data_IF_970778078886
#
_entry.id   IF_970778078886
#
_cell.length_a   1.000
_cell.length_b   1.000
_cell.length_c   1.000
_cell.angle_alpha   90.00
_cell.angle_beta   90.00
_cell.angle_gamma   90.00
#
_symmetry.space_group_name_H-M   'P 1'
#
loop_
_entity.id
_entity.type
_entity.pdbx_description
1 polymer ?
#
# COMPACT_ATOMS: atom_id res chain seq x y z
N UNK A 1 -14.25 10.64 -18.42
CA UNK A 1 -14.96 11.24 -17.17
C UNK A 1 -16.29 11.13 -16.52
N UNK A 2 -17.80 11.00 -17.68
CA UNK A 2 -19.09 10.24 -17.63
C UNK A 2 -18.94 9.26 -16.80
N UNK A 3 -17.99 8.00 -17.12
CA UNK A 3 -17.80 6.97 -16.73
C UNK A 3 -17.65 6.72 -15.42
N UNK A 4 -16.56 7.70 -15.11
CA UNK A 4 -16.17 7.56 -13.63
C UNK A 4 -16.80 8.64 -12.47
N UNK A 5 -17.80 9.67 -13.30
CA UNK A 5 -18.99 10.21 -12.38
C UNK A 5 -19.69 9.47 -12.42
N UNK A 6 -20.38 8.32 -13.20
CA UNK A 6 -21.23 8.01 -13.17
C UNK A 6 -21.17 6.17 -12.07
N UNK A 7 -19.90 5.94 -12.16
CA UNK A 7 -19.23 4.74 -11.17
C UNK A 7 -18.98 5.18 -10.14
N UNK A 8 -18.95 6.69 -10.15
CA UNK A 8 -18.31 7.43 -8.62
C UNK A 8 -19.89 6.77 -7.48
N UNK A 9 -21.12 8.08 -8.48
CA UNK A 9 -22.40 7.63 -8.28
C UNK A 9 -22.93 6.63 -8.05
N UNK A 10 -23.21 5.56 -8.79
CA UNK A 10 -23.44 4.12 -8.12
C UNK A 10 -22.56 3.07 -7.43
N UNK A 11 -21.43 4.20 -6.99
CA UNK A 11 -20.59 3.27 -5.49
C UNK A 11 -21.09 4.38 -4.59
N UNK A 12 -21.97 5.29 -4.73
CA UNK A 12 -21.87 6.07 -3.36
C UNK A 12 -23.20 6.04 -2.85
N UNK A 13 -24.46 5.78 -4.03
CA UNK A 13 -25.79 5.50 -3.46
C UNK A 13 -26.12 4.49 -5.10
N UNK A 14 -25.77 3.09 -4.92
CA UNK A 14 -26.46 2.26 -5.63
C UNK A 14 -27.80 1.96 -5.22
N UNK A 15 -28.54 2.38 -6.76
CA UNK A 15 -29.84 2.50 -6.63
C UNK A 15 -30.31 1.16 -7.78
N UNK A 16 -29.09 0.81 -8.46
CA UNK A 16 -29.61 0.14 -9.65
C UNK A 16 -28.26 -0.93 -9.95
N UNK A 17 -27.42 -1.16 -9.07
CA UNK A 17 -26.47 -1.95 -9.57
C UNK A 17 -25.87 -2.64 -7.67
N UNK A 18 -25.62 -3.63 -8.05
CA UNK A 18 -24.95 -4.66 -7.02
C UNK A 18 -23.16 -4.51 -7.01
N UNK A 19 -22.47 -3.83 -5.80
CA UNK A 19 -21.20 -4.24 -6.04
C UNK A 19 -20.51 -5.27 -4.97
N UNK A 20 -19.49 -5.91 -5.81
CA UNK A 20 -18.92 -6.98 -5.13
C UNK A 20 -17.57 -6.88 -4.80
N UNK A 21 -16.79 -7.28 -3.58
CA UNK A 21 -15.35 -7.33 -3.38
C UNK A 21 -14.82 -8.65 -3.39
N UNK A 22 -14.39 -9.42 -4.74
CA UNK A 22 -14.30 -11.26 -4.37
C UNK A 22 -13.35 -11.06 -4.68
N UNK A 23 -12.63 -12.14 -3.51
CA UNK A 23 -11.35 -12.57 -3.76
C UNK A 23 -10.86 -13.36 -4.93
N UNK A 24 -9.48 -13.35 -5.73
CA UNK A 24 -9.74 -13.87 -6.74
C UNK A 24 -9.64 -15.67 -6.78
N UNK A 25 -9.13 -16.08 -5.68
CA UNK A 25 -9.57 -17.59 -5.48
C UNK A 25 -10.74 -17.99 -5.62
N UNK A 26 -11.68 -17.33 -5.26
CA UNK A 26 -12.71 -17.98 -5.40
C UNK A 26 -13.80 -16.82 -6.51
N UNK A 27 -13.41 -16.01 -7.44
CA UNK A 27 -13.60 -14.72 -8.00
C UNK A 27 -15.04 -15.96 -9.09
N UNK A 28 -14.31 -17.08 -9.70
CA UNK A 28 -15.13 -17.71 -11.06
C UNK A 28 -16.57 -18.41 -9.99
N UNK A 29 -16.57 -19.06 -9.19
CA UNK A 29 -17.32 -19.61 -8.40
C UNK A 29 -18.39 -18.38 -7.58
N UNK A 30 -17.86 -17.57 -7.50
CA UNK A 30 -18.61 -15.81 -6.55
C UNK A 30 -19.44 -15.64 -8.30
N UNK A 31 -18.79 -15.72 -9.29
CA UNK A 31 -19.30 -14.89 -10.67
C UNK A 31 -20.41 -15.66 -10.88
N UNK A 32 -20.02 -17.29 -11.34
CA UNK A 32 -20.96 -18.56 -11.61
C UNK A 32 -22.30 -17.92 -10.93
N UNK A 33 -22.19 -17.76 -9.45
CA UNK A 33 -23.55 -17.65 -8.41
C UNK A 33 -24.53 -16.38 -8.54
N UNK A 34 -23.54 -15.65 -8.46
CA UNK A 34 -24.28 -14.59 -9.01
C UNK A 34 -25.17 -14.30 -9.93
N UNK A 35 -24.47 -14.52 -11.35
CA UNK A 35 -25.09 -15.04 -12.74
C UNK A 35 -26.51 -15.94 -12.43
N UNK A 36 -26.14 -17.19 -11.85
CA UNK A 36 -27.26 -18.31 -11.55
C UNK A 36 -28.64 -17.60 -10.36
N UNK A 37 -28.11 -16.64 -9.52
CA UNK A 37 -29.28 -16.26 -9.14
C UNK A 37 -29.88 -14.77 -9.90
N UNK A 38 -29.18 -13.92 -10.95
CA UNK A 38 -29.93 -13.24 -11.42
C UNK A 38 -30.86 -13.96 -12.81
N UNK A 39 -30.31 -15.10 -13.31
CA UNK A 39 -31.16 -15.99 -13.81
C UNK A 39 -32.52 -16.67 -13.42
N UNK A 40 -32.77 -16.46 -11.92
CA UNK A 40 -33.84 -16.86 -10.81
C UNK A 40 -33.29 -18.39 -10.89
N UNK A 41 -31.89 -18.94 -11.12
CA UNK A 41 -31.82 -20.55 -10.26
C UNK A 41 -30.90 -20.08 -9.36
N UNK A 42 -30.95 -21.22 -8.59
CA UNK A 42 -30.74 -21.42 -7.54
C UNK A 42 -28.82 -22.13 -6.86
N UNK A 43 -28.28 -21.06 -6.73
CA UNK A 43 -26.86 -21.72 -7.07
C UNK A 43 -26.45 -21.87 -5.66
N UNK A 44 -27.10 -22.96 -5.00
CA UNK A 44 -27.23 -23.59 -3.86
C UNK A 44 -26.43 -22.83 -2.23
N UNK A 45 -26.25 -23.28 -1.37
CA UNK A 45 -25.79 -22.99 -0.33
C UNK A 45 -24.70 -22.43 -0.61
N UNK A 46 -23.63 -23.34 -0.65
CA UNK A 46 -22.06 -22.56 -0.98
C UNK A 46 -22.41 -21.51 -1.25
N UNK A 47 -22.65 -21.40 -3.49
CA UNK A 47 -22.98 -20.03 -4.01
C UNK A 47 -23.56 -18.82 -2.93
N UNK A 48 -24.33 -19.73 -2.49
CA UNK A 48 -25.48 -17.72 -1.46
C UNK A 48 -24.31 -17.08 -0.68
N UNK A 49 -23.86 -18.20 -0.10
CA UNK A 49 -23.08 -17.72 1.17
C UNK A 49 -21.38 -16.85 0.29
N UNK A 50 -20.89 -17.33 -0.56
CA UNK A 50 -19.93 -16.72 -1.19
C UNK A 50 -20.63 -15.06 -1.94
N UNK A 51 -21.99 -15.11 -2.52
CA UNK A 51 -22.63 -13.94 -2.92
C UNK A 51 -22.84 -12.75 -1.61
N UNK A 52 -23.00 -13.47 -0.57
CA UNK A 52 -23.64 -12.62 0.46
C UNK A 52 -22.19 -12.21 0.85
N UNK A 53 -21.14 -12.68 1.23
CA UNK A 53 -19.50 -12.55 1.81
C UNK A 53 -18.96 -11.24 1.34
N UNK A 54 -19.25 -11.53 -0.65
CA UNK A 54 -18.58 -10.31 -1.43
C UNK A 54 -19.58 -9.37 -1.41
N UNK A 55 -20.98 -9.56 -1.59
CA UNK A 55 -21.56 -7.99 -1.52
C UNK A 55 -21.43 -7.13 -1.13
N UNK A 56 -20.94 -5.69 -1.38
CA UNK A 56 -21.23 -4.55 -1.03
C UNK A 56 -22.41 -3.53 -0.13
N UNK A 57 -22.82 -4.67 0.50
CA UNK A 57 -24.08 -3.37 1.27
C UNK A 57 -23.22 -2.52 1.90
N UNK A 58 -24.20 -1.40 2.42
CA UNK A 58 -23.40 0.07 2.86
C UNK A 58 -22.42 -0.23 4.48
N UNK A 59 -23.38 -1.03 4.86
CA UNK A 59 -22.28 -1.20 6.54
C UNK A 59 -20.89 -2.15 6.15
N UNK A 60 -20.67 -3.40 5.06
CA UNK A 60 -20.12 -3.83 4.91
C UNK A 60 -18.89 -3.46 3.74
N UNK A 61 -19.63 -2.66 3.05
CA UNK A 61 -18.47 -1.57 2.13
C UNK A 61 -17.84 -0.64 3.25
N UNK A 62 -18.67 0.49 4.19
CA UNK A 62 -17.63 0.85 4.80
C UNK A 62 -16.49 0.05 6.11
N UNK A 63 -16.97 -0.93 6.50
CA UNK A 63 -16.37 -1.97 7.46
C UNK A 63 -14.83 -2.40 6.84
N UNK A 64 -15.09 -2.90 5.30
CA UNK A 64 -13.92 -3.39 4.26
C UNK A 64 -12.77 -2.35 3.65
N UNK A 65 -13.77 -0.87 3.49
CA UNK A 65 -12.59 0.16 3.21
C UNK A 65 -12.23 0.63 4.63
N UNK A 66 -12.88 0.57 5.48
CA UNK A 66 -11.90 1.18 6.47
C UNK A 66 -10.80 0.35 7.16
N UNK A 67 -11.18 -1.15 7.36
CA UNK A 67 -10.03 -2.14 7.32
C UNK A 67 -8.50 -2.18 6.15
N UNK A 68 -8.83 -1.51 5.06
CA UNK A 68 -8.17 -0.81 4.10
C UNK A 68 -6.98 -0.33 4.09
N UNK A 69 -8.03 1.27 4.77
CA UNK A 69 -6.90 2.28 5.21
C UNK A 69 -6.54 2.59 6.02
N UNK A 70 -5.40 3.51 6.71
CA UNK A 70 -5.47 3.75 7.71
C UNK A 70 -6.10 4.92 7.96
N UNK A 71 -6.37 5.93 7.38
CA UNK A 71 -6.74 7.41 7.35
C UNK A 71 -7.84 7.25 6.39
N UNK A 72 -8.91 8.32 7.06
CA UNK A 72 -10.22 8.56 6.13
C UNK A 72 -9.81 10.19 5.05
N UNK A 73 -10.14 10.06 3.95
CA UNK A 73 -9.99 11.04 3.07
C UNK A 73 -10.03 12.50 3.49
N UNK A 74 -10.80 12.52 4.67
CA UNK A 74 -11.03 13.73 5.00
C UNK A 74 -10.31 14.24 6.24
N UNK A 75 -9.18 13.48 6.67
CA UNK A 75 -8.23 13.29 7.85
C UNK A 75 -7.25 13.88 7.07
N UNK A 76 -7.13 13.64 5.54
CA UNK A 76 -5.94 14.21 5.06
C UNK A 76 -5.41 15.83 5.40
N UNK A 77 -4.15 16.04 5.62
CA UNK A 77 -3.81 17.77 5.76
C UNK A 77 -4.23 18.58 4.41
N UNK A 78 -4.59 18.54 3.73
CA UNK A 78 -5.38 19.12 2.41
C UNK A 78 -4.55 20.41 2.70
N UNK A 79 -4.92 21.68 3.69
CA UNK A 79 -4.40 22.61 3.92
C UNK A 79 -3.41 22.87 3.79
N UNK A 80 -2.39 21.38 4.28
CA UNK A 80 -0.45 21.67 4.03
C UNK A 80 -0.55 21.31 2.58
N UNK A 81 -1.29 19.88 1.99
CA UNK A 81 -0.62 19.87 0.71
C UNK A 81 -0.95 20.96 -0.75
N UNK A 82 -1.87 22.02 0.04
CA UNK A 82 -2.45 22.75 -1.31
C UNK A 82 -1.15 23.55 -0.83
N UNK A 83 -0.98 23.94 -0.12
CA UNK A 83 0.38 25.08 0.16
C UNK A 83 1.80 25.10 -0.61
N UNK A 84 1.70 23.47 -0.80
CA UNK A 84 2.92 23.03 -1.22
C UNK A 84 2.36 22.93 -3.11
N UNK A 85 1.32 23.04 -3.05
CA UNK A 85 0.60 23.03 -4.83
C UNK A 85 0.38 21.55 -4.98
N UNK A 86 -0.11 20.44 -3.99
CA UNK A 86 -0.52 19.47 -4.60
C UNK A 86 -1.95 19.22 -4.21
N UNK A 87 -2.68 18.93 -4.68
CA UNK A 87 -3.86 18.69 -4.62
C UNK A 87 -4.50 17.49 -5.06
N UNK A 88 -5.59 17.47 -4.77
CA UNK A 88 -6.60 15.67 -4.39
C UNK A 88 -6.41 15.48 -6.05
N UNK A 89 -6.33 15.79 -7.52
CA UNK A 89 -6.82 15.35 -8.34
C UNK A 89 -5.70 14.98 -9.18
N UNK A 90 -3.87 16.00 -8.90
CA UNK A 90 -2.77 15.19 -9.15
C UNK A 90 -2.19 14.05 -7.82
N UNK A 91 -2.59 13.86 -6.85
CA UNK A 91 -2.43 12.60 -6.22
C UNK A 91 -3.67 11.27 -6.91
N UNK A 92 -4.85 12.02 -7.39
CA UNK A 92 -5.62 10.46 -7.87
C UNK A 92 -5.04 10.51 -9.03
N UNK A 93 -4.42 11.21 -9.95
CA UNK A 93 -4.09 10.99 -11.21
C UNK A 93 -2.41 10.46 -11.65
N UNK A 94 -1.61 10.27 -10.49
CA UNK A 94 -0.57 9.53 -10.10
C UNK A 94 -0.73 8.39 -9.29
N UNK A 95 -2.15 8.19 -8.82
CA UNK A 95 -2.23 6.73 -8.00
C UNK A 95 -1.67 7.27 -6.51
N UNK A 96 -1.23 7.84 -6.27
CA UNK A 96 -0.87 7.97 -4.92
C UNK A 96 -1.99 8.22 -3.60
N UNK A 97 -2.96 9.08 -3.77
CA UNK A 97 -4.33 8.88 -3.05
C UNK A 97 -4.20 7.21 -2.08
N UNK A 98 -4.14 6.45 -2.67
CA UNK A 98 -4.60 5.14 -2.20
C UNK A 98 -3.41 4.74 -1.16
N UNK A 99 -2.04 5.42 -1.04
CA UNK A 99 -0.72 5.44 -0.59
C UNK A 99 -0.63 5.57 0.76
N UNK A 100 -1.38 7.13 0.24
CA UNK A 100 -1.71 8.24 1.84
C UNK A 100 -2.26 7.83 2.65
N UNK A 101 -3.45 6.83 2.16
CA UNK A 101 -4.64 7.09 2.92
C UNK A 101 -4.13 5.37 3.56
N UNK A 102 -3.29 4.77 3.29
CA UNK A 102 -2.42 3.65 3.91
C UNK A 102 -1.83 3.78 4.54
N UNK A 103 -1.32 5.43 4.68
CA UNK A 103 0.06 6.00 5.67
C UNK A 103 1.67 5.71 5.41
N UNK A 104 1.36 4.92 3.66
CA UNK A 104 2.67 4.80 2.81
C UNK A 104 3.20 6.48 2.17
N UNK A 105 4.54 5.74 1.83
CA UNK A 105 4.94 7.05 1.44
C UNK A 105 4.56 7.13 -0.60
N UNK A 106 4.28 8.16 -0.95
CA UNK A 106 3.63 8.30 -2.27
C UNK A 106 4.67 7.91 -3.37
N UNK A 107 4.92 6.76 -4.14
CA UNK A 107 5.44 6.40 -4.87
C UNK A 107 5.82 6.82 -6.20
N UNK A 108 5.53 8.55 -6.21
CA UNK A 108 5.85 9.56 -7.43
C UNK A 108 6.34 10.77 -6.16
N UNK A 109 7.27 11.58 -6.43
CA UNK A 109 7.63 12.72 -6.18
C UNK A 109 7.17 13.75 -7.16
N UNK A 110 6.25 15.00 -6.34
CA UNK A 110 5.77 15.78 -6.69
C UNK A 110 6.38 17.02 -6.59
N UNK A 111 6.46 17.90 -7.56
CA UNK A 111 7.02 19.32 -8.20
C UNK A 111 5.91 20.00 -6.72
N UNK A 112 6.95 20.49 -5.60
CA UNK A 112 6.74 21.14 -4.52
C UNK A 112 7.04 22.61 -5.00
N UNK A 113 5.79 23.67 -4.16
CA UNK A 113 6.25 25.26 -4.66
C UNK A 113 5.57 25.95 -3.13
N UNK A 114 6.06 27.00 -2.15
CA UNK A 114 5.61 27.51 -1.59
C UNK A 114 5.70 29.40 -2.00
N UNK A 115 4.36 29.59 -1.61
CA UNK A 115 3.94 31.14 -1.79
C UNK A 115 4.95 32.35 -0.35
N UNK A 116 6.25 32.94 -1.37
CA UNK A 116 6.96 33.75 0.03
C UNK A 116 6.91 34.75 -0.63
N UNK A 117 6.24 36.16 0.34
CA UNK A 117 6.09 37.67 0.11
C UNK A 117 5.00 37.56 -1.78
N UNK A 118 3.76 36.60 -1.79
CA UNK A 118 2.97 36.67 -3.48
C UNK A 118 3.98 36.11 -4.45
N UNK A 119 5.08 35.73 -4.10
CA UNK A 119 5.89 34.70 -5.24
C UNK A 119 6.22 33.72 -5.31
N UNK A 120 5.70 32.35 -6.00
CA UNK A 120 5.89 31.15 -6.11
C UNK A 120 7.17 30.86 -6.02
N UNK A 121 7.83 30.22 -5.07
CA UNK A 121 9.30 29.64 -4.67
C UNK A 121 9.36 28.51 -5.43
N UNK A 122 9.65 27.75 -5.92
CA UNK A 122 10.35 26.24 -6.61
C UNK A 122 10.99 25.52 -5.45
N UNK A 123 10.66 24.87 -4.74
CA UNK A 123 10.86 24.13 -3.80
C UNK A 123 12.17 22.33 -4.21
N UNK A 124 11.87 22.63 -5.26
CA UNK A 124 11.91 21.02 -5.79
C UNK A 124 10.83 19.84 -5.90
N UNK A 125 11.18 18.72 -5.66
CA UNK A 125 10.42 17.86 -5.52
C UNK A 125 10.65 16.94 -4.18
N UNK A 126 9.04 16.27 -4.14
CA UNK A 126 9.16 15.81 -2.32
C UNK A 126 8.01 14.63 -2.46
N UNK A 127 8.32 13.42 -1.76
CA UNK A 127 6.89 12.46 -1.39
C UNK A 127 6.47 13.08 -0.39
N UNK A 128 5.62 12.49 -0.13
CA UNK A 128 4.50 12.79 1.05
C UNK A 128 4.18 11.38 1.63
N UNK A 129 3.60 11.04 2.94
CA UNK A 129 3.59 9.99 3.79
C UNK A 129 2.61 11.02 4.80
N UNK A 130 1.18 10.43 5.05
CA UNK A 130 0.61 10.87 6.47
C UNK A 130 1.43 9.69 7.54
N UNK A 131 1.00 10.20 8.99
CA UNK A 131 1.53 9.53 9.96
C UNK A 131 0.38 10.15 11.07
N UNK A 132 0.16 9.60 12.04
CA UNK A 132 -0.56 9.95 12.90
C UNK A 132 0.12 10.41 14.19
N UNK A 133 -0.54 11.78 14.35
CA UNK A 133 0.54 12.17 15.57
C UNK A 133 -0.17 11.94 17.10
N UNK A 134 0.70 12.27 17.78
CA UNK A 134 0.42 12.18 19.24
C UNK A 134 -0.92 12.85 19.88
N UNK A 135 -1.56 13.71 19.49
CA UNK A 135 -3.09 14.36 19.24
C UNK A 135 -3.84 13.45 18.77
N UNK A 136 -3.68 12.90 18.53
CA UNK A 136 -4.66 11.37 17.16
C UNK A 136 -5.14 12.10 16.21
N UNK A 137 -4.21 13.15 15.49
CA UNK A 137 -4.65 13.77 14.55
C UNK A 137 -3.67 13.72 13.23
N UNK A 138 -4.11 13.45 12.03
CA UNK A 138 -3.25 13.30 10.73
C UNK A 138 -1.84 14.25 10.62
N UNK A 139 -0.59 13.81 10.48
CA UNK A 139 0.04 15.04 10.13
C UNK A 139 1.24 14.16 8.93
N UNK A 140 1.17 15.49 8.11
CA UNK A 140 1.63 15.69 6.66
C UNK A 140 3.75 15.41 6.92
N UNK A 141 4.21 14.21 6.49
CA UNK A 141 5.67 14.43 6.49
C UNK A 141 5.75 14.60 5.07
N UNK A 142 7.11 15.58 5.03
CA UNK A 142 7.16 16.07 3.34
C UNK A 142 8.95 15.64 3.52
N UNK A 143 9.38 14.28 2.69
CA UNK A 143 10.43 14.03 2.22
C UNK A 143 10.87 14.24 1.33
N UNK A 144 11.68 16.02 1.30
CA UNK A 144 11.83 16.29 -0.21
C UNK A 144 13.02 15.49 -0.85
N UNK A 145 12.88 15.13 -2.39
CA UNK A 145 13.79 14.53 -2.69
C UNK A 145 15.25 14.84 -2.73
N UNK A 146 16.20 13.94 -2.24
CA UNK A 146 17.71 14.49 -2.19
C UNK A 146 18.59 14.31 -3.75
N UNK A 147 19.32 14.77 -3.98
CA UNK A 147 20.26 14.95 -5.07
C UNK A 147 21.15 13.51 -5.24
N UNK A 148 21.57 12.72 -3.99
CA UNK A 148 22.10 11.77 -3.93
C UNK A 148 21.67 10.80 -3.74
N UNK A 149 21.57 9.46 -3.65
CA UNK A 149 20.59 8.31 -2.81
C UNK A 149 21.28 8.91 -0.99
N UNK A 150 20.39 8.49 -0.25
CA UNK A 150 20.78 8.85 0.96
C UNK A 150 21.97 7.83 1.59
N UNK A 151 22.13 6.79 1.48
CA UNK A 151 23.34 6.17 1.84
C UNK A 151 24.81 6.24 1.29
N UNK A 152 25.04 7.58 0.65
CA UNK A 152 26.13 8.19 -0.19
C UNK A 152 26.31 9.54 0.36
N UNK A 153 25.43 9.74 1.28
CA UNK A 153 25.98 11.17 2.10
C UNK A 153 26.62 10.43 3.80
N UNK A 154 27.64 11.93 3.51
CA UNK A 154 28.35 11.50 5.15
C UNK A 154 27.98 10.77 6.16
N UNK A 155 26.44 11.18 6.94
CA UNK A 155 25.73 10.83 7.94
C UNK A 155 25.70 9.40 8.05
N UNK A 156 25.54 8.69 7.03
CA UNK A 156 25.55 7.24 6.18
C UNK A 156 27.12 6.70 5.95
N UNK A 157 28.12 7.44 6.03
CA UNK A 157 29.68 6.67 6.13
C UNK A 157 29.58 5.76 6.76
N UNK A 158 30.13 4.21 6.02
CA UNK A 158 30.44 2.97 6.43
C UNK A 158 29.35 2.69 7.51
N UNK A 159 27.89 2.85 7.41
CA UNK A 159 26.73 2.24 7.71
C UNK A 159 25.96 0.62 6.51
N UNK A 160 26.32 1.26 5.29
CA UNK A 160 26.01 0.10 4.53
C UNK A 160 27.94 -0.45 3.57
N UNK A 161 27.63 -1.59 3.00
CA UNK A 161 28.62 -2.25 2.51
C UNK A 161 28.74 -1.98 0.89
N UNK A 162 29.49 -1.92 -0.05
CA UNK A 162 28.97 -1.80 -1.56
C UNK A 162 28.07 -2.91 -2.18
N UNK A 163 28.05 -3.78 -1.54
CA UNK A 163 27.17 -4.82 -2.15
C UNK A 163 25.99 -4.50 -1.42
N UNK A 164 25.38 -4.12 -0.55
CA UNK A 164 24.71 -3.83 0.14
C UNK A 164 23.72 -2.69 -0.49
N UNK A 165 24.84 -1.44 -0.57
CA UNK A 165 24.35 0.10 -1.41
C UNK A 165 23.66 -0.81 -2.89
N UNK A 166 24.49 -2.08 -3.77
CA UNK A 166 24.02 -2.33 -5.06
C UNK A 166 22.71 -3.35 -4.88
N UNK A 167 22.56 -3.85 -3.71
CA UNK A 167 21.03 -4.62 -3.72
C UNK A 167 20.25 -3.63 -3.34
N UNK A 168 20.70 -2.64 -2.26
CA UNK A 168 19.33 -1.44 -2.05
C UNK A 168 18.77 -1.00 -3.55
N UNK A 169 20.25 -0.36 -4.47
CA UNK A 169 19.33 -0.04 -5.70
C UNK A 169 19.04 -0.72 -6.82
N UNK A 170 19.11 -2.06 -7.06
CA UNK A 170 19.00 -3.34 -7.42
C UNK A 170 17.52 -3.68 -7.50
N UNK A 171 16.97 -3.70 -5.91
CA UNK A 171 15.80 -4.83 -5.93
C UNK A 171 14.98 -3.73 -5.31
N UNK A 172 15.83 -2.45 -4.76
CA UNK A 172 14.62 -1.43 -3.56
C UNK A 172 14.39 -1.61 -2.19
N UNK A 173 15.29 -3.19 -1.71
CA UNK A 173 15.23 -2.97 -0.92
C UNK A 173 16.75 -4.45 -0.30
N UNK A 174 17.05 -4.07 1.38
CA UNK A 174 18.44 -4.80 1.58
C UNK A 174 18.00 -6.55 1.19
N UNK A 175 17.13 -7.09 1.38
CA UNK A 175 16.64 -8.38 1.73
C UNK A 175 17.09 -9.11 2.98
N UNK A 176 17.27 -8.50 3.93
CA UNK A 176 17.80 -8.80 5.45
C UNK A 176 17.27 -7.46 6.25
N UNK A 177 17.95 -7.81 7.62
CA UNK A 177 17.69 -6.90 8.84
C UNK A 177 18.31 -6.61 9.19
N UNK A 178 18.97 -5.14 9.53
CA UNK A 178 19.48 -4.07 9.85
C UNK A 178 19.23 -3.26 11.18
N UNK A 179 20.54 -2.87 12.03
CA UNK A 179 19.98 -2.28 12.94
C UNK A 179 20.18 -0.93 12.82
N UNK A 180 18.86 0.20 12.52
CA UNK A 180 19.03 1.68 12.43
C UNK A 180 17.85 2.14 12.81
N UNK A 181 17.84 3.93 12.40
CA UNK A 181 16.77 4.43 13.13
C UNK A 181 15.57 4.35 12.13
N UNK A 182 14.81 4.02 12.59
CA UNK A 182 13.14 3.66 12.11
C UNK A 182 12.46 5.17 11.72
N UNK A 183 12.47 5.46 10.30
CA UNK A 183 12.05 6.29 9.44
C UNK A 183 10.73 6.88 10.21
N UNK A 184 9.68 6.20 10.84
CA UNK A 184 8.83 7.05 11.34
C UNK A 184 8.21 7.17 12.92
N UNK A 185 9.17 6.39 13.13
CA UNK A 185 9.28 6.50 14.83
C UNK A 185 10.32 7.54 15.86
N UNK A 186 12.03 7.46 14.97
CA UNK A 186 13.12 7.87 14.77
C UNK A 186 13.80 7.32 15.94
N UNK A 187 13.57 5.72 16.18
CA UNK A 187 13.91 4.93 17.31
C UNK A 187 14.68 4.30 16.69
N UNK A 188 16.12 3.85 17.39
CA UNK A 188 17.14 2.39 16.64
C UNK A 188 16.51 1.66 17.40
N UNK A 189 16.42 0.45 16.46
CA UNK A 189 15.81 -0.78 16.37
C UNK A 189 16.42 -1.92 15.37
N UNK A 190 15.97 -2.91 15.26
CA UNK A 190 16.09 -3.72 14.03
C UNK A 190 15.25 -3.61 12.70
N UNK A 191 15.71 -3.40 12.23
CA UNK A 191 14.40 -2.90 10.89
C UNK A 191 14.80 -3.36 9.49
N UNK A 192 13.77 -3.63 8.83
CA UNK A 192 13.63 -4.06 7.74
C UNK A 192 14.10 -2.35 6.77
N UNK A 193 14.88 -2.30 5.62
CA UNK A 193 15.52 -1.77 5.34
C UNK A 193 15.50 -1.75 3.48
N UNK A 194 14.73 -0.22 2.91
CA UNK A 194 14.32 -0.62 1.34
C UNK A 194 14.55 0.73 1.19
N UNK A 195 15.60 1.43 0.04
CA UNK A 195 15.46 2.66 -0.75
C UNK A 195 14.34 2.56 -1.55
N UNK A 196 13.98 4.16 -1.43
CA UNK A 196 12.72 4.51 -2.26
C UNK A 196 13.56 5.75 -2.72
N UNK A 197 13.61 5.09 -4.46
CA UNK A 197 14.18 5.94 -5.47
C UNK A 197 13.80 7.30 -5.67
N UNK A 198 12.08 7.63 -5.81
CA UNK A 198 11.41 8.96 -5.86
C UNK A 198 12.06 9.97 -5.16
N UNK A 199 12.49 9.43 -3.61
CA UNK A 199 12.83 9.93 -2.80
C UNK A 199 14.44 10.52 -2.38
N UNK A 200 15.25 9.68 -3.39
CA UNK A 200 16.84 8.98 -3.09
C UNK A 200 16.62 8.59 -1.65
N UNK A 201 15.57 7.95 -0.76
CA UNK A 201 16.04 7.92 0.82
C UNK A 201 15.94 6.57 0.88
N UNK A 202 16.46 6.19 2.09
CA UNK A 202 16.12 4.94 3.14
C UNK A 202 15.46 5.07 3.62
N UNK A 203 14.26 4.44 3.40
CA UNK A 203 13.18 3.57 4.41
C UNK A 203 13.30 2.84 5.54
N UNK A 204 13.40 2.69 6.36
CA UNK A 204 13.16 1.64 7.32
C UNK A 204 12.16 1.12 8.94
N UNK A 205 11.84 0.01 8.46
CA UNK A 205 10.59 -0.55 9.35
C UNK A 205 10.72 -1.58 10.51
N UNK A 206 10.89 -1.09 11.72
CA UNK A 206 10.69 -1.63 12.84
C UNK A 206 10.17 -3.38 12.57
N UNK A 207 10.85 -4.81 13.00
CA UNK A 207 10.58 -5.76 12.17
C UNK A 207 9.28 -5.78 13.22
N UNK A 208 9.45 -5.65 14.33
CA UNK A 208 8.04 -5.73 15.24
C UNK A 208 7.10 -5.16 14.81
N UNK A 209 6.90 -3.67 14.11
CA UNK A 209 6.21 -3.43 13.09
C UNK A 209 5.15 -4.56 12.40
N UNK A 210 5.91 -5.42 11.80
CA UNK A 210 5.19 -6.19 10.35
C UNK A 210 4.90 -7.47 10.58
N UNK A 211 3.30 -7.59 11.11
CA UNK A 211 3.13 -8.93 11.06
C UNK A 211 3.30 -9.69 9.52
N UNK A 212 3.61 -11.08 9.73
CA UNK A 212 3.82 -11.65 8.62
C UNK A 212 2.50 -12.43 8.73
N UNK A 213 1.44 -12.14 7.48
CA UNK A 213 0.46 -12.98 6.89
C UNK A 213 0.55 -14.06 6.94
N UNK A 214 -0.77 -14.76 7.15
CA UNK A 214 -0.84 -16.70 7.20
C UNK A 214 -1.15 -16.76 5.42
N UNK A 215 -1.57 -15.94 4.58
CA UNK A 215 -1.92 -16.23 3.43
C UNK A 215 -1.47 -14.98 2.22
N UNK A 216 -1.10 -14.76 1.35
CA UNK A 216 -0.60 -14.01 0.28
C UNK A 216 -1.35 -14.74 -1.33
N UNK A 217 -1.97 -13.72 -1.85
CA UNK A 217 -2.93 -13.97 -2.68
C UNK A 217 -3.86 -15.63 -2.79
N UNK A 218 -4.21 -15.34 -1.33
CA UNK A 218 -5.08 -16.77 -1.31
C UNK A 218 -4.28 -17.94 -0.75
N UNK A 219 -3.18 -18.18 -0.54
CA UNK A 219 -2.13 -18.96 -0.61
C UNK A 219 -1.82 -19.23 0.48
N UNK A 220 -2.02 -20.31 1.20
CA UNK A 220 -0.94 -20.55 3.11
C UNK A 220 0.16 -20.30 2.78
N UNK A 221 0.86 -19.65 3.48
CA UNK A 221 2.56 -19.16 3.61
C UNK A 221 2.68 -20.61 4.34
N UNK A 222 3.82 -21.40 4.49
CA UNK A 222 4.54 -22.73 4.99
C UNK A 222 5.16 -21.63 6.20
N UNK A 223 5.91 -22.56 6.99
CA UNK A 223 6.34 -21.85 8.01
C UNK A 223 8.35 -21.28 7.42
N UNK A 224 8.68 -21.92 6.10
CA UNK A 224 9.91 -21.53 6.30
C UNK A 224 9.70 -20.54 5.22
N UNK A 225 8.58 -19.90 4.50
CA UNK A 225 8.03 -19.13 4.01
C UNK A 225 7.95 -17.66 4.51
N UNK A 226 7.14 -18.06 5.52
CA UNK A 226 7.27 -17.21 6.88
C UNK A 226 8.55 -16.34 7.45
N UNK A 227 9.34 -17.32 7.59
CA UNK A 227 11.09 -17.50 8.65
C UNK A 227 11.49 -16.53 7.57
N UNK A 228 11.65 -16.91 6.08
CA UNK A 228 12.14 -15.94 4.93
C UNK A 228 11.82 -14.06 5.17
N UNK A 229 10.29 -14.00 5.24
CA UNK A 229 9.51 -13.23 5.04
C UNK A 229 10.16 -12.12 6.52
N UNK A 230 10.18 -13.05 7.77
CA UNK A 230 11.00 -12.53 8.81
C UNK A 230 11.87 -12.21 8.86
N UNK A 231 12.92 -12.82 8.16
CA UNK A 231 13.80 -12.41 8.06
C UNK A 231 14.32 -11.47 6.91
N UNK A 232 13.29 -10.64 6.43
CA UNK A 232 13.58 -9.76 5.57
C UNK A 232 14.11 -9.95 3.72
N UNK A 233 13.70 -11.52 3.97
CA UNK A 233 13.60 -11.99 1.95
C UNK A 233 12.76 -11.75 1.23
N UNK A 234 12.88 -12.08 0.04
CA UNK A 234 11.37 -12.05 -0.77
C UNK A 234 11.17 -13.77 -0.81
N UNK A 235 10.04 -13.82 -1.38
CA UNK A 235 9.48 -14.22 -1.76
C UNK A 235 8.85 -13.97 -3.53
N UNK A 236 9.22 -14.91 -4.42
CA UNK A 236 8.54 -15.16 -5.63
C UNK A 236 7.33 -15.49 -5.90
N UNK A 237 6.53 -14.60 -7.02
CA UNK A 237 5.29 -15.23 -6.64
C UNK A 237 5.44 -17.01 -7.23
N UNK A 238 5.85 -17.52 -7.77
CA UNK A 238 6.31 -18.99 -8.49
C UNK A 238 6.86 -19.56 -7.37
N UNK A 239 6.70 -19.31 -6.02
CA UNK A 239 7.54 -20.01 -5.34
C UNK A 239 6.65 -20.35 -4.37
N UNK A 240 5.50 -19.31 -4.08
CA UNK A 240 4.35 -19.48 -3.83
C UNK A 240 3.00 -20.40 -4.38
N UNK A 241 3.64 -20.61 -5.38
CA UNK A 241 2.35 -21.30 -6.66
C UNK A 241 2.82 -23.01 -6.79
N UNK A 242 4.02 -22.79 -6.86
CA UNK A 242 4.80 -24.37 -6.98
C UNK A 242 4.38 -25.15 -6.26
N UNK A 243 3.97 -25.60 -5.22
CA UNK A 243 3.78 -26.09 -4.02
C UNK A 243 2.67 -27.06 -4.05
N UNK A 244 1.68 -26.33 -4.89
CA UNK A 244 -0.32 -26.84 -4.78
C UNK A 244 -0.05 -27.66 -6.32
N UNK A 245 0.86 -27.43 -7.39
CA UNK A 245 0.71 -28.70 -8.30
C UNK A 245 1.55 -29.85 -8.06
N UNK A 246 2.03 -30.33 -7.05
CA UNK A 246 2.78 -31.26 -6.55
C UNK A 246 1.93 -32.10 -5.70
N UNK A 247 0.46 -31.00 -5.35
CA UNK A 247 -0.26 -32.00 -4.27
C UNK A 247 -1.82 -32.41 -5.30
N UNK A 248 -1.72 -32.37 -6.50
CA UNK A 248 -2.25 -33.28 -7.81
C UNK A 248 -2.21 -33.55 -8.48
N UNK A 249 -0.94 -34.22 -8.64
CA UNK A 249 -0.03 -34.89 -9.22
C UNK A 249 0.04 -36.45 -8.45
N UNK A 250 -0.67 -36.59 -7.03
CA UNK A 250 -0.69 -37.94 -6.55
C UNK A 250 -1.95 -38.56 -5.92
N UNK A 251 -2.98 -38.50 -7.11
CA UNK A 251 -4.01 -39.47 -7.21
C UNK A 251 -4.22 -40.36 -8.60
#
# INVERSE_FOLDING_TARGET
ELFFTNFKNQYNNPTSFSFFLIPLAVLEKTLNAVIQIRKGEDPGPEGKKLVENSELNDEGRIAKLARRYKFDEHQLPWKELSALGVDKQLLFENHCMGEMLKGRITSTAFPISKEVNGVKQDMGEACFLCVKGEDGKVQLKTLSRLDKPQYDLPAYKGVFTDEEKQKLQDTGTLGGIKEMKDTYTGKVCNCYVAFHEPSNRIITMPVDAIKIPDYIYGKRLDDKQKQALASGGQLSINDIQRKNDTLLSGV
#
